data_IF_299681873065
#
_entry.id   IF_299681873065
#
_cell.length_a   1.000
_cell.length_b   1.000
_cell.length_c   1.000
_cell.angle_alpha   90.00
_cell.angle_beta   90.00
_cell.angle_gamma   90.00
#
_symmetry.space_group_name_H-M   'P 1'
#
loop_
_entity.id
_entity.type
_entity.pdbx_description
1 polymer ?
#
# COMPACT_ATOMS: atom_id res chain seq x y z
N UNK A 1 -53.33 30.13 -11.73
CA UNK A 1 -52.76 29.30 -10.63
C UNK A 1 -51.52 28.15 -10.55
N UNK A 2 -51.02 28.72 -12.07
CA UNK A 2 -49.74 27.59 -12.45
C UNK A 2 -48.89 28.69 -12.11
N UNK A 3 -48.25 29.76 -11.89
CA UNK A 3 -47.12 30.96 -11.47
C UNK A 3 -47.04 30.46 -10.18
N UNK A 4 -47.34 30.02 -8.94
CA UNK A 4 -46.92 29.86 -7.70
C UNK A 4 -46.40 28.46 -6.77
N UNK A 5 -47.24 27.46 -8.15
CA UNK A 5 -46.42 26.45 -7.87
C UNK A 5 -45.27 26.41 -8.59
N UNK A 6 -44.84 27.13 -9.61
CA UNK A 6 -43.74 26.97 -10.86
C UNK A 6 -42.26 27.58 -9.66
N UNK A 7 -42.80 28.47 -9.16
CA UNK A 7 -41.88 29.09 -7.94
C UNK A 7 -41.53 28.87 -7.00
N UNK A 8 -42.17 27.87 -6.06
CA UNK A 8 -42.33 27.00 -5.03
C UNK A 8 -41.11 26.06 -5.82
N UNK A 9 -41.61 25.11 -6.67
CA UNK A 9 -40.84 24.56 -7.53
C UNK A 9 -39.36 24.32 -7.91
N UNK A 10 -39.07 25.96 -8.58
CA UNK A 10 -37.96 26.60 -8.81
C UNK A 10 -37.13 26.70 -7.23
N UNK A 11 -37.74 26.83 -6.26
CA UNK A 11 -36.95 27.42 -5.24
C UNK A 11 -36.54 25.99 -4.27
N UNK A 12 -37.12 24.59 -4.60
CA UNK A 12 -36.91 23.68 -4.20
C UNK A 12 -35.62 22.70 -5.08
N UNK A 13 -36.18 23.11 -6.57
CA UNK A 13 -34.84 22.66 -7.21
C UNK A 13 -33.69 23.07 -7.08
N UNK A 14 -33.39 24.60 -7.38
CA UNK A 14 -32.81 25.22 -7.53
C UNK A 14 -31.02 24.29 -6.51
N UNK A 15 -31.91 24.67 -4.61
CA UNK A 15 -30.60 23.95 -3.80
C UNK A 15 -30.07 22.22 -4.40
N UNK A 16 -31.04 21.87 -4.83
CA UNK A 16 -30.95 20.26 -5.22
C UNK A 16 -29.95 20.39 -6.34
N UNK A 17 -30.12 21.33 -7.49
CA UNK A 17 -28.93 21.29 -8.73
C UNK A 17 -27.56 22.00 -7.84
N UNK A 18 -27.81 22.57 -7.18
CA UNK A 18 -26.33 23.17 -6.52
C UNK A 18 -25.73 21.91 -5.49
N UNK A 19 -25.83 21.30 -4.44
CA UNK A 19 -26.23 20.23 -4.01
C UNK A 19 -25.07 19.19 -5.15
N UNK A 20 -26.05 18.59 -6.08
CA UNK A 20 -25.64 17.98 -7.07
C UNK A 20 -24.06 18.25 -7.92
N UNK A 21 -24.23 19.49 -8.22
CA UNK A 21 -23.21 19.99 -8.66
C UNK A 21 -21.78 20.22 -7.77
N UNK A 22 -22.01 20.07 -6.47
CA UNK A 22 -20.67 20.47 -5.68
C UNK A 22 -20.17 18.81 -5.48
N UNK A 23 -21.42 17.94 -5.64
CA UNK A 23 -20.70 16.54 -5.27
C UNK A 23 -20.43 15.73 -6.27
N UNK A 24 -20.62 16.01 -7.39
CA UNK A 24 -20.19 16.14 -9.14
C UNK A 24 -18.09 16.70 -9.30
N UNK A 25 -18.51 18.02 -8.67
CA UNK A 25 -17.14 18.03 -8.16
C UNK A 25 -15.82 18.04 -7.72
N UNK A 26 -16.87 17.37 -5.92
CA UNK A 26 -16.20 16.69 -4.98
C UNK A 26 -15.74 15.86 -5.15
N UNK A 27 -16.32 14.90 -6.39
CA UNK A 27 -16.28 13.58 -6.53
C UNK A 27 -14.80 13.32 -7.82
N UNK A 28 -14.99 14.61 -8.76
CA UNK A 28 -13.76 14.68 -9.44
C UNK A 28 -12.42 14.73 -8.72
N UNK A 29 -12.58 15.35 -7.84
CA UNK A 29 -10.56 16.33 -7.13
C UNK A 29 -10.75 15.44 -6.13
N UNK A 30 -11.79 14.63 -5.50
CA UNK A 30 -11.26 14.17 -4.17
C UNK A 30 -12.26 12.83 -3.94
N UNK A 31 -11.52 11.47 -4.67
CA UNK A 31 -12.27 10.76 -5.61
C UNK A 31 -12.36 9.80 -4.37
N UNK A 32 -11.53 9.47 -3.37
CA UNK A 32 -11.80 8.73 -1.95
C UNK A 32 -12.53 9.63 -0.65
N UNK A 33 -13.32 10.49 -1.46
CA UNK A 33 -13.42 11.54 0.07
C UNK A 33 -15.00 10.77 0.39
N UNK A 34 -15.40 11.03 1.37
CA UNK A 34 -17.03 10.49 2.10
C UNK A 34 -18.05 10.90 1.11
N UNK A 35 -18.06 12.01 0.90
CA UNK A 35 -19.10 12.42 0.04
C UNK A 35 -19.01 12.58 -1.85
N UNK A 36 -17.64 11.83 -1.69
CA UNK A 36 -17.30 11.11 -3.61
C UNK A 36 -18.64 10.54 -3.84
N UNK A 37 -19.16 10.05 -4.94
CA UNK A 37 -20.74 9.39 -5.60
C UNK A 37 -19.36 8.30 -6.43
N UNK A 38 -18.44 8.45 -6.57
CA UNK A 38 -17.34 7.02 -7.08
C UNK A 38 -16.24 6.74 -6.01
N UNK A 39 -15.81 6.43 -5.02
CA UNK A 39 -14.84 6.15 -4.30
C UNK A 39 -13.53 5.39 -4.67
N UNK A 40 -12.93 5.86 -5.79
CA UNK A 40 -12.07 4.46 -5.99
C UNK A 40 -10.98 5.90 -6.67
N UNK A 41 -10.35 5.07 -6.79
CA UNK A 41 -8.98 6.19 -7.67
C UNK A 41 -8.12 4.89 -8.87
N UNK A 42 -8.11 5.77 -9.54
CA UNK A 42 -7.37 4.51 -10.82
C UNK A 42 -5.44 4.97 -10.47
N UNK A 43 -4.78 3.78 -10.54
CA UNK A 43 -2.92 4.47 -10.24
C UNK A 43 -2.56 3.46 -11.45
N UNK A 44 -2.08 4.59 -11.85
CA UNK A 44 -0.61 3.84 -12.98
C UNK A 44 0.33 3.81 -12.45
N UNK A 45 1.01 2.65 -12.17
CA UNK A 45 2.31 2.45 -11.29
C UNK A 45 3.84 2.92 -12.67
N UNK A 46 4.71 3.64 -12.17
CA UNK A 46 6.08 3.71 -12.92
C UNK A 46 6.34 2.48 -13.75
N UNK A 47 6.10 1.87 -14.82
CA UNK A 47 6.96 0.49 -15.39
C UNK A 47 8.18 0.42 -15.50
N UNK A 48 8.99 1.46 -15.21
CA UNK A 48 10.52 1.43 -14.88
C UNK A 48 10.46 0.69 -13.83
N UNK A 49 9.71 1.47 -12.41
CA UNK A 49 9.91 0.66 -10.90
C UNK A 49 9.40 -0.78 -10.79
N UNK A 50 8.34 -1.11 -11.51
CA UNK A 50 7.78 -1.83 -11.70
C UNK A 50 8.59 -3.42 -12.24
N UNK A 51 9.52 -2.99 -13.06
CA UNK A 51 10.08 -3.90 -13.62
C UNK A 51 11.70 -4.07 -12.69
N UNK A 52 11.97 -2.73 -12.51
CA UNK A 52 13.41 -3.03 -11.26
C UNK A 52 12.82 -3.81 -9.63
N UNK A 53 11.51 -3.50 -9.58
CA UNK A 53 11.00 -4.07 -8.19
C UNK A 53 10.47 -5.71 -8.40
N UNK A 54 9.73 -6.41 -9.53
CA UNK A 54 9.42 -7.13 -10.07
C UNK A 54 11.21 -8.43 -10.19
N UNK A 55 12.17 -7.74 -10.78
CA UNK A 55 13.21 -8.57 -11.09
C UNK A 55 13.63 -8.97 -9.92
N UNK A 56 13.81 -7.99 -8.73
CA UNK A 56 14.62 -7.95 -7.38
C UNK A 56 13.54 -9.33 -6.38
N UNK A 57 12.30 -8.81 -7.14
CA UNK A 57 11.27 -9.86 -5.61
C UNK A 57 11.70 -11.33 -6.49
N UNK A 58 11.69 -11.72 -8.07
CA UNK A 58 11.86 -12.76 -8.43
C UNK A 58 13.43 -13.41 -8.26
N UNK A 59 14.36 -12.48 -7.98
CA UNK A 59 15.87 -13.13 -7.56
C UNK A 59 15.37 -13.41 -6.16
N UNK A 60 14.94 -12.76 -5.21
CA UNK A 60 14.58 -13.07 -4.04
C UNK A 60 14.40 -14.26 -3.59
N UNK A 61 12.85 -14.30 -4.29
CA UNK A 61 12.00 -15.59 -4.95
C UNK A 61 12.67 -16.98 -5.25
N UNK A 62 13.64 -16.77 -5.86
CA UNK A 62 14.47 -17.60 -6.34
C UNK A 62 15.46 -18.31 -5.74
N UNK A 63 16.00 -17.37 -4.40
CA UNK A 63 17.16 -17.86 -3.74
C UNK A 63 16.39 -18.37 -2.08
N UNK A 64 14.92 -18.08 -2.14
CA UNK A 64 14.87 -18.81 -0.66
C UNK A 64 14.03 -20.38 -1.32
N UNK A 65 13.87 -20.37 -2.19
CA UNK A 65 13.12 -22.07 -2.77
C UNK A 65 13.63 -23.12 -2.90
N UNK A 66 15.40 -22.23 -2.99
CA UNK A 66 16.36 -23.43 -2.80
C UNK A 66 17.11 -24.13 -1.47
N UNK A 67 16.13 -23.31 -0.45
CA UNK A 67 16.70 -23.13 1.05
C UNK A 67 15.90 -24.39 1.81
N UNK A 68 16.37 -24.72 2.41
CA UNK A 68 15.90 -25.78 3.70
C UNK A 68 14.88 -25.48 4.39
N UNK A 69 14.01 -26.86 4.74
CA UNK A 69 12.63 -26.12 5.68
C UNK A 69 12.89 -26.26 6.95
N UNK A 70 13.39 -26.42 7.34
CA UNK A 70 13.96 -27.33 9.09
C UNK A 70 14.07 -26.01 9.77
N UNK A 71 14.61 -24.63 9.09
CA UNK A 71 14.78 -23.46 9.69
C UNK A 71 13.98 -22.58 10.09
N UNK A 72 13.67 -22.05 11.40
CA UNK A 72 12.42 -20.94 11.67
C UNK A 72 12.53 -19.64 11.00
N UNK A 73 13.93 -18.99 10.69
CA UNK A 73 13.86 -18.22 9.95
C UNK A 73 13.55 -18.38 8.29
N UNK A 74 14.09 -19.20 8.03
CA UNK A 74 13.26 -19.79 6.43
C UNK A 74 11.62 -19.98 6.54
N UNK A 75 10.74 -20.86 7.45
CA UNK A 75 9.99 -20.95 7.00
C UNK A 75 8.94 -19.51 7.90
N UNK A 76 9.40 -18.94 8.77
CA UNK A 76 8.54 -17.42 8.85
C UNK A 76 8.55 -16.83 7.39
N UNK A 77 10.03 -16.86 6.46
CA UNK A 77 9.65 -15.78 5.45
C UNK A 77 8.88 -16.61 4.27
N UNK A 78 8.72 -18.01 4.67
CA UNK A 78 7.89 -18.80 3.43
C UNK A 78 6.30 -18.81 3.59
N UNK A 79 6.01 -18.13 5.11
CA UNK A 79 4.51 -18.65 5.29
C UNK A 79 3.92 -16.99 5.78
N UNK A 80 4.90 -15.67 4.76
CA UNK A 80 3.72 -14.78 4.84
C UNK A 80 4.84 -13.45 4.44
N UNK A 81 5.77 -13.64 4.75
CA UNK A 81 7.09 -12.24 4.31
C UNK A 81 7.01 -12.25 3.15
N UNK A 82 6.71 -12.90 2.18
CA UNK A 82 6.63 -12.63 0.70
C UNK A 82 5.40 -12.07 0.28
N UNK A 83 4.74 -12.21 0.78
CA UNK A 83 2.96 -12.02 0.48
C UNK A 83 2.76 -10.61 0.82
N UNK A 84 3.37 -9.81 1.31
CA UNK A 84 3.53 -8.34 1.55
C UNK A 84 4.08 -7.81 0.50
N UNK A 85 4.52 -8.59 -0.54
CA UNK A 85 5.66 -7.93 -1.52
C UNK A 85 5.04 -8.52 -3.15
N UNK A 86 3.59 -8.73 -2.81
CA UNK A 86 3.42 -9.66 -3.93
C UNK A 86 1.75 -8.76 -4.21
N UNK A 87 1.66 -7.24 -4.18
CA UNK A 87 0.59 -6.36 -4.10
C UNK A 87 0.82 -6.14 -5.86
N UNK A 88 -0.57 -6.06 -6.52
CA UNK A 88 -0.67 -5.64 -7.95
C UNK A 88 -0.69 -4.60 -8.06
N UNK A 89 0.17 -2.90 -7.54
CA UNK A 89 0.90 -2.23 -8.21
C UNK A 89 2.10 -2.04 -7.83
N UNK A 90 2.87 -3.16 -7.18
CA UNK A 90 4.24 -3.20 -6.98
C UNK A 90 4.72 -4.22 -7.98
N UNK A 91 3.70 -4.90 -8.73
CA UNK A 91 4.00 -6.17 -9.69
C UNK A 91 3.27 -5.97 -10.98
N UNK A 92 2.57 -5.06 -11.20
CA UNK A 92 1.75 -4.81 -12.34
C UNK A 92 2.14 -3.61 -13.11
N UNK A 93 2.39 -3.37 -14.40
CA UNK A 93 2.83 -2.18 -15.06
C UNK A 93 1.51 -1.57 -15.44
N UNK A 94 0.48 -2.21 -15.37
CA UNK A 94 -1.34 -2.09 -15.79
C UNK A 94 -1.95 -0.92 -14.69
N UNK A 95 -3.03 -0.25 -15.22
CA UNK A 95 -3.67 0.56 -14.10
C UNK A 95 -4.22 -0.06 -12.98
N UNK A 96 -3.85 0.00 -11.79
CA UNK A 96 -4.76 -0.26 -10.26
C UNK A 96 -5.73 0.44 -10.04
N UNK A 97 -6.79 -0.23 -9.26
CA UNK A 97 -8.07 0.22 -8.24
C UNK A 97 -7.63 0.73 -7.23
N UNK A 98 -7.54 1.64 -6.61
CA UNK A 98 -7.52 1.68 -5.20
C UNK A 98 -8.84 2.35 -4.85
N UNK A 99 -9.17 1.58 -3.75
CA UNK A 99 -10.49 1.78 -2.86
C UNK A 99 -9.95 2.01 -1.08
N UNK A 100 -10.46 2.49 -0.77
CA UNK A 100 -10.39 2.49 0.77
C UNK A 100 -10.17 0.93 1.26
N UNK A 101 -10.90 -0.19 0.79
CA UNK A 101 -10.72 -1.75 1.12
C UNK A 101 -9.39 -1.82 0.82
N UNK A 102 -9.11 -1.45 -0.55
CA UNK A 102 -7.46 -1.97 -1.15
C UNK A 102 -6.57 -1.38 0.07
N UNK A 103 -6.33 -0.24 0.33
CA UNK A 103 -5.57 0.49 1.48
C UNK A 103 -5.72 -0.37 2.82
N UNK A 104 -6.93 -1.40 2.57
CA UNK A 104 -6.89 -1.78 4.22
C UNK A 104 -6.66 -3.01 4.43
N UNK A 105 -6.84 -3.64 3.58
CA UNK A 105 -5.97 -4.62 2.97
C UNK A 105 -4.62 -4.70 2.89
N UNK A 106 -3.61 -3.71 2.08
CA UNK A 106 -2.56 -3.73 2.33
C UNK A 106 -2.27 -3.56 3.31
N UNK A 107 -2.81 -2.53 4.37
CA UNK A 107 -2.42 -2.27 5.71
C UNK A 107 -2.73 -3.82 6.58
N UNK A 108 -3.45 -4.17 6.54
CA UNK A 108 -3.26 -6.04 7.09
C UNK A 108 -1.30 -6.73 6.78
N UNK A 109 -1.55 -6.79 5.65
CA UNK A 109 -0.94 -7.61 5.39
C UNK A 109 0.81 -6.91 5.64
N UNK A 110 0.87 -5.73 5.61
CA UNK A 110 2.00 -5.03 6.66
C UNK A 110 1.62 -5.22 7.99
N UNK A 111 0.67 -4.73 8.53
CA UNK A 111 0.90 -5.13 10.25
C UNK A 111 0.95 -6.25 10.54
N UNK A 112 0.93 -7.35 9.79
CA UNK A 112 1.42 -9.38 9.71
C UNK A 112 2.84 -8.96 9.43
N UNK A 113 3.20 -8.86 8.38
CA UNK A 113 5.03 -8.90 8.67
C UNK A 113 5.82 -8.43 9.40
N UNK A 114 4.78 -7.18 9.78
CA UNK A 114 5.65 -6.47 10.86
C UNK A 114 5.61 -7.45 12.31
N UNK A 115 4.33 -8.06 12.60
CA UNK A 115 4.72 -8.92 13.41
C UNK A 115 5.62 -10.24 13.67
N UNK A 116 5.74 -10.61 12.17
CA UNK A 116 6.45 -12.26 12.17
C UNK A 116 8.27 -11.15 12.18
N UNK A 117 8.59 -9.83 11.38
CA UNK A 117 9.56 -9.53 11.86
C UNK A 117 10.21 -9.55 13.20
N UNK A 118 9.02 -8.64 14.09
CA UNK A 118 9.43 -8.75 15.43
C UNK A 118 9.68 -10.16 16.48
N UNK A 119 8.39 -11.05 16.09
CA UNK A 119 8.98 -12.61 16.39
C UNK A 119 10.77 -12.47 16.06
N UNK A 120 10.58 -12.86 14.69
CA UNK A 120 12.38 -13.09 14.46
C UNK A 120 13.00 -12.21 14.95
N UNK A 121 13.30 -11.13 15.50
CA UNK A 121 14.14 -10.42 16.23
C UNK A 121 14.19 -10.85 17.85
N UNK A 122 13.09 -11.25 18.47
CA UNK A 122 12.92 -12.29 19.45
C UNK A 122 13.43 -14.14 19.48
N UNK A 123 13.32 -14.65 18.52
CA UNK A 123 13.31 -15.82 18.26
C UNK A 123 14.51 -16.24 17.78
N UNK A 124 15.07 -15.74 17.43
CA UNK A 124 16.60 -16.36 16.77
C UNK A 124 18.07 -15.31 16.90
N UNK A 125 19.13 -16.22 16.90
CA UNK A 125 20.46 -15.35 17.09
C UNK A 125 21.17 -15.28 16.40
N UNK A 126 20.51 -14.18 15.56
CA UNK A 126 21.85 -13.28 14.39
C UNK A 126 22.61 -13.04 15.04
N UNK A 127 23.91 -13.17 14.18
CA UNK A 127 25.23 -12.26 14.11
C UNK A 127 25.05 -10.78 13.80
N UNK A 128 25.88 -9.87 14.29
CA UNK A 128 25.63 -8.44 14.36
C UNK A 128 25.12 -7.60 12.89
N UNK A 129 25.16 -8.21 11.84
CA UNK A 129 25.25 -7.76 10.46
C UNK A 129 23.83 -7.76 10.53
N UNK A 130 23.16 -9.32 10.34
CA UNK A 130 22.01 -9.75 10.11
C UNK A 130 21.44 -9.06 11.08
N UNK A 131 21.14 -8.98 12.60
CA UNK A 131 20.55 -8.14 13.17
C UNK A 131 20.14 -6.64 12.85
N UNK A 132 21.29 -5.97 11.94
CA UNK A 132 21.29 -4.64 12.21
C UNK A 132 20.29 -4.78 10.40
N UNK A 133 20.56 -5.87 9.53
CA UNK A 133 19.54 -5.74 8.67
C UNK A 133 17.89 -5.74 8.82
N UNK A 134 17.98 -6.52 9.97
CA UNK A 134 16.59 -7.19 10.52
C UNK A 134 15.76 -5.65 11.32
N UNK A 135 16.81 -5.09 11.73
CA UNK A 135 16.49 -3.73 12.41
C UNK A 135 15.82 -2.64 11.23
N UNK A 136 16.90 -2.54 10.01
CA UNK A 136 15.85 -2.05 9.30
C UNK A 136 14.63 -2.25 8.40
N UNK A 137 15.15 -3.55 7.93
CA UNK A 137 13.89 -3.74 7.49
C UNK A 137 12.60 -3.89 8.53
N UNK A 138 12.28 -3.55 10.09
CA UNK A 138 11.55 -3.76 11.37
C UNK A 138 10.97 -1.81 10.97
N UNK A 139 12.62 -1.33 11.11
CA UNK A 139 11.84 0.36 10.85
C UNK A 139 10.98 0.83 9.34
N UNK A 140 11.85 -0.05 8.75
CA UNK A 140 10.90 0.18 6.70
C UNK A 140 9.58 -0.47 7.04
N UNK A 141 8.99 -1.10 7.46
CA UNK A 141 8.02 -1.64 7.89
C UNK A 141 6.49 -1.10 8.47
N UNK A 142 7.56 -0.33 9.89
CA UNK A 142 7.15 0.32 10.45
C UNK A 142 6.48 1.33 10.41
N UNK A 143 7.49 2.35 9.10
CA UNK A 143 7.41 3.77 8.57
C UNK A 143 6.03 3.39 7.34
N UNK A 144 5.92 2.38 7.01
CA UNK A 144 5.17 1.92 5.71
C UNK A 144 3.65 1.85 6.03
N UNK A 145 3.57 1.41 7.70
CA UNK A 145 2.53 1.24 8.11
C UNK A 145 1.82 2.60 8.60
N UNK A 146 2.79 3.02 9.33
CA UNK A 146 2.69 4.81 9.31
C UNK A 146 2.11 5.38 8.38
N UNK A 147 2.65 5.19 7.14
CA UNK A 147 1.99 5.94 5.76
C UNK A 147 1.30 5.59 5.26
N UNK A 148 0.68 4.46 5.24
CA UNK A 148 -0.70 4.00 4.62
C UNK A 148 -2.00 4.24 5.79
N UNK A 149 -1.40 4.14 7.13
CA UNK A 149 -2.24 5.16 8.45
C UNK A 149 -2.91 6.22 7.77
N UNK A 150 -1.96 7.16 7.63
CA UNK A 150 -1.96 8.67 7.18
C UNK A 150 -2.54 8.60 6.07
N UNK A 151 -2.87 7.74 4.72
CA UNK A 151 -3.38 7.81 3.82
C UNK A 151 -4.93 7.56 3.98
N UNK A 152 -5.07 6.33 4.67
CA UNK A 152 -6.45 5.71 4.99
C UNK A 152 -7.35 6.97 5.91
N UNK A 153 -6.42 7.45 6.69
CA UNK A 153 -7.44 8.53 7.83
C UNK A 153 -7.84 10.08 7.24
N UNK A 154 -6.78 10.15 5.68
CA UNK A 154 -7.32 11.80 4.90
C UNK A 154 -8.24 11.51 4.14
N UNK A 155 -9.17 11.37 4.43
CA UNK A 155 -10.87 11.80 3.42
C UNK A 155 -10.85 12.11 2.71
N UNK A 156 -9.92 13.38 2.25
CA UNK A 156 -9.27 14.60 1.27
C UNK A 156 -8.38 14.70 0.60
N UNK A 157 -7.63 14.00 0.18
CA UNK A 157 -6.92 13.38 -0.61
C UNK A 157 -7.13 14.09 -1.87
N UNK A 158 -6.86 14.75 -2.59
CA UNK A 158 -7.07 15.20 -4.14
C UNK A 158 -6.34 13.74 -4.89
N UNK A 159 -6.48 13.84 -5.96
CA UNK A 159 -6.48 13.37 -7.48
C UNK A 159 -4.46 13.25 -7.31
N UNK A 160 -3.92 14.09 -7.03
CA UNK A 160 -2.67 14.75 -7.49
C UNK A 160 -2.07 14.51 -5.84
N UNK A 161 -2.15 14.24 -4.84
CA UNK A 161 -1.69 13.96 -3.36
C UNK A 161 -1.97 12.69 -3.55
N UNK A 162 -3.16 12.05 -3.97
CA UNK A 162 -2.97 10.46 -3.97
C UNK A 162 -1.43 9.64 -5.24
N UNK A 163 -1.41 10.33 -6.12
CA UNK A 163 -0.43 9.75 -6.83
C UNK A 163 1.02 10.03 -5.93
N UNK A 164 0.62 11.08 -5.04
CA UNK A 164 2.18 11.14 -4.53
C UNK A 164 2.71 10.24 -3.53
N UNK A 165 1.36 9.89 -2.80
CA UNK A 165 0.89 8.92 -1.68
C UNK A 165 1.42 7.71 -2.01
N UNK A 166 0.82 7.41 -3.45
CA UNK A 166 1.24 5.88 -4.22
C UNK A 166 2.53 5.98 -4.51
N UNK A 167 3.13 6.69 -5.09
CA UNK A 167 4.32 7.01 -5.88
C UNK A 167 5.42 6.38 -4.53
N UNK A 168 5.36 7.48 -3.57
CA UNK A 168 6.21 7.29 -2.27
C UNK A 168 5.82 5.63 -1.53
N UNK A 169 4.31 5.08 -1.54
CA UNK A 169 4.77 3.71 -0.87
C UNK A 169 5.18 3.01 -1.92
N UNK A 170 5.08 2.75 -2.96
CA UNK A 170 5.71 1.94 -3.92
C UNK A 170 7.32 2.07 -3.54
N UNK A 171 7.71 2.92 -4.02
CA UNK A 171 9.03 3.42 -3.15
C UNK A 171 9.92 3.02 -1.71
N UNK A 172 8.51 3.18 -1.01
CA UNK A 172 8.92 2.56 0.83
C UNK A 172 8.97 1.05 0.27
N UNK A 173 7.83 0.60 -0.54
CA UNK A 173 8.13 -1.10 -0.73
C UNK A 173 9.18 -1.36 -1.38
N UNK A 174 9.96 -0.93 -2.44
CA UNK A 174 11.01 -1.42 -3.22
C UNK A 174 12.21 -0.86 -1.83
N UNK A 175 11.88 -0.25 -0.94
CA UNK A 175 13.24 0.12 -0.41
C UNK A 175 13.46 -0.76 0.89
N UNK A 176 12.09 -1.55 1.50
CA UNK A 176 11.95 -2.52 2.37
C UNK A 176 12.02 -3.79 2.05
N UNK A 177 12.08 -3.69 0.37
CA UNK A 177 12.82 -5.44 -0.06
C UNK A 177 13.90 -5.37 -0.33
N UNK A 178 14.82 -4.15 -0.56
CA UNK A 178 16.10 -4.22 -0.56
C UNK A 178 16.70 -4.73 0.84
N UNK A 179 15.88 -4.29 1.85
CA UNK A 179 16.59 -4.90 3.35
C UNK A 179 16.00 -5.83 3.55
N UNK A 180 14.80 -6.30 3.22
CA UNK A 180 14.81 -8.14 3.48
C UNK A 180 16.07 -9.24 2.59
N UNK A 181 15.78 -8.79 0.92
CA UNK A 181 16.74 -8.97 0.16
C UNK A 181 18.30 -9.29 1.42
N UNK A 182 19.07 -7.86 1.87
CA UNK A 182 20.26 -8.18 2.64
C UNK A 182 20.17 -8.44 3.66
N UNK A 183 19.13 -8.76 4.84
CA UNK A 183 18.72 -9.60 5.74
C UNK A 183 19.07 -11.06 5.33
N UNK A 184 18.37 -11.39 4.27
CA UNK A 184 18.20 -12.83 3.88
C UNK A 184 19.72 -13.34 3.05
N UNK A 185 20.44 -12.55 2.59
CA UNK A 185 21.54 -12.70 2.31
C UNK A 185 22.99 -12.52 3.53
N UNK A 186 22.40 -11.59 4.29
CA UNK A 186 23.29 -11.58 5.22
C UNK A 186 22.91 -12.94 6.27
N UNK A 187 21.86 -13.51 6.49
CA UNK A 187 21.56 -15.02 7.07
C UNK A 187 22.00 -16.10 6.61
N UNK A 188 21.91 -16.69 5.38
CA UNK A 188 22.45 -17.42 4.67
C UNK A 188 23.85 -17.76 4.40
N UNK A 189 24.29 -16.62 4.58
CA UNK A 189 26.08 -16.56 4.65
C UNK A 189 26.88 -16.41 5.87
N UNK A 190 26.27 -16.19 6.81
CA UNK A 190 26.38 -16.36 8.20
C UNK A 190 27.22 -17.70 8.94
#
# INVERSE_FOLDING_TARGET
MNIFRKKHLLLIITPVIIISCVLFILSHYYPLSLLSINKQYIYTPESTVVAQYESKLNDLKSSYEKSETNDLTINRMQQGLLDVYHQDFLISGDSVVFTNEKFSSIKIDVIETRKILLDLTFSENYDKNTKNYLQLLVESIIEMESSIQKAELTASYSKEELEQVLNKLQMRFYSSLKYFDSFYDSYTNS
#
